data_IF_431156895562
#
_entry.id   IF_431156895562
#
_cell.length_a   1.000
_cell.length_b   1.000
_cell.length_c   1.000
_cell.angle_alpha   90.00
_cell.angle_beta   90.00
_cell.angle_gamma   90.00
#
_symmetry.space_group_name_H-M   'P 1'
#
loop_
_entity.id
_entity.type
_entity.pdbx_description
1 polymer ?
#
# COMPACT_ATOMS: atom_id res chain seq x y z
N UNK A 1 -14.73 24.23 -10.06
CA UNK A 1 -13.31 23.83 -10.30
C UNK A 1 -13.37 22.18 -10.99
N UNK A 2 -12.96 21.87 -11.97
CA UNK A 2 -12.60 20.14 -12.22
C UNK A 2 -11.69 19.72 -11.53
N UNK A 3 -11.38 18.84 -10.17
CA UNK A 3 -10.54 18.21 -9.52
C UNK A 3 -9.84 17.41 -10.68
N UNK A 4 -8.76 17.72 -10.43
CA UNK A 4 -7.78 17.11 -11.40
C UNK A 4 -6.27 15.98 -10.47
N UNK A 5 -6.97 14.55 -10.49
CA UNK A 5 -6.18 13.72 -10.06
C UNK A 5 -5.01 13.23 -10.92
N UNK A 6 -3.92 12.76 -10.32
CA UNK A 6 -2.87 12.66 -11.36
C UNK A 6 -2.15 11.44 -10.72
N UNK A 7 -2.10 10.13 -11.65
CA UNK A 7 -1.67 8.77 -11.05
C UNK A 7 -0.01 9.36 -11.02
N UNK A 8 1.00 8.33 -10.40
CA UNK A 8 2.57 8.46 -10.79
C UNK A 8 3.07 7.46 -9.77
N UNK A 9 4.20 7.15 -9.97
CA UNK A 9 5.17 6.17 -9.56
C UNK A 9 5.15 7.18 -7.95
N UNK A 10 5.17 6.05 -6.70
CA UNK A 10 5.94 7.23 -5.67
C UNK A 10 7.06 6.94 -5.47
N UNK A 11 7.59 8.37 -4.89
CA UNK A 11 9.08 8.35 -4.58
C UNK A 11 9.09 8.23 -3.09
N UNK A 12 10.64 8.54 -2.89
CA UNK A 12 11.33 8.47 -1.48
C UNK A 12 10.33 9.47 -0.85
N UNK A 13 10.30 10.81 -1.21
CA UNK A 13 9.92 11.72 -0.61
C UNK A 13 8.00 11.53 0.03
N UNK A 14 7.41 10.44 -0.56
CA UNK A 14 5.89 10.39 -0.46
C UNK A 14 5.90 9.47 1.18
N UNK A 15 7.04 8.56 1.34
CA UNK A 15 7.12 7.62 2.35
C UNK A 15 6.05 8.28 3.73
N UNK A 16 6.19 9.52 4.14
CA UNK A 16 5.22 9.87 4.91
C UNK A 16 3.66 10.10 5.16
N UNK A 17 3.71 10.69 3.92
CA UNK A 17 1.78 10.49 3.49
C UNK A 17 1.90 9.31 2.96
N UNK A 18 1.92 8.23 2.75
CA UNK A 18 1.86 6.89 2.11
C UNK A 18 2.18 6.19 4.02
N UNK A 19 2.56 6.61 4.83
CA UNK A 19 2.29 5.97 6.11
C UNK A 19 1.13 6.37 6.62
N UNK A 20 0.78 7.82 6.27
CA UNK A 20 -0.03 8.36 7.09
C UNK A 20 -1.67 7.72 6.64
N UNK A 21 -1.66 7.46 5.30
CA UNK A 21 -2.92 7.11 4.38
C UNK A 21 -3.13 5.99 5.01
N UNK A 22 -2.20 4.98 4.51
CA UNK A 22 -2.10 3.55 5.20
C UNK A 22 -2.92 3.06 6.52
N UNK A 23 -2.28 4.03 7.46
CA UNK A 23 -3.03 3.91 8.56
C UNK A 23 -4.65 4.63 8.97
N UNK A 24 -4.47 5.73 8.11
CA UNK A 24 -6.20 6.22 8.19
C UNK A 24 -7.20 4.89 7.88
N UNK A 25 -6.96 4.72 5.92
CA UNK A 25 -7.72 4.02 5.57
C UNK A 25 -7.40 2.31 6.16
N UNK A 26 -6.95 1.65 6.94
CA UNK A 26 -7.01 0.90 7.61
C UNK A 26 -7.75 1.08 8.83
N UNK A 27 -7.94 1.67 9.69
CA UNK A 27 -9.06 1.89 11.16
C UNK A 27 -10.21 2.35 10.26
N UNK A 28 -10.73 2.94 9.18
CA UNK A 28 -11.76 3.21 8.86
C UNK A 28 -12.22 1.99 7.92
N UNK A 29 -11.19 1.27 7.43
CA UNK A 29 -12.05 0.25 6.67
C UNK A 29 -12.21 -1.14 7.52
N UNK A 30 -11.32 -1.05 8.66
CA UNK A 30 -11.50 -2.38 9.61
C UNK A 30 -12.27 -2.24 10.79
N UNK A 31 -12.58 -0.75 11.07
CA UNK A 31 -13.63 -0.72 12.48
C UNK A 31 -14.60 -0.12 12.20
N UNK A 32 -14.67 0.90 10.77
CA UNK A 32 -16.20 1.59 10.43
C UNK A 32 -16.83 0.82 9.60
N UNK A 33 -16.25 -0.09 8.85
CA UNK A 33 -16.86 -0.57 7.64
C UNK A 33 -17.06 -1.90 7.96
N UNK A 34 -16.30 -3.11 8.34
CA UNK A 34 -16.25 -3.90 8.64
C UNK A 34 -16.46 -4.15 10.15
N UNK A 35 -16.17 -3.47 10.55
CA UNK A 35 -16.18 -4.10 12.26
C UNK A 35 -15.40 -4.85 13.36
N UNK A 36 -14.40 -5.22 12.61
CA UNK A 36 -13.56 -6.04 12.78
C UNK A 36 -12.56 -5.55 14.46
N UNK A 37 -13.09 -6.48 15.50
CA UNK A 37 -12.60 -6.34 16.99
C UNK A 37 -10.90 -6.33 16.55
N UNK A 38 -10.20 -5.75 15.88
CA UNK A 38 -8.95 -5.64 15.82
C UNK A 38 -8.42 -4.89 17.67
N UNK A 39 -7.55 -5.48 18.22
CA UNK A 39 -6.99 -4.73 19.59
C UNK A 39 -6.05 -3.75 19.32
N UNK A 40 -5.83 -2.01 20.07
CA UNK A 40 -5.00 -1.42 19.81
C UNK A 40 -3.51 -1.78 19.69
N UNK A 41 -3.25 -3.06 20.15
CA UNK A 41 -2.04 -3.67 20.11
C UNK A 41 -1.46 -4.07 18.99
N UNK A 42 -2.47 -4.15 18.44
CA UNK A 42 -2.42 -5.44 17.18
C UNK A 42 -2.34 -4.37 16.16
N UNK A 43 -3.27 -3.53 16.31
CA UNK A 43 -3.21 -2.10 15.04
C UNK A 43 -1.90 -1.89 15.15
N UNK A 44 -1.24 -1.70 16.58
CA UNK A 44 0.15 -0.55 16.33
C UNK A 44 1.41 -1.20 15.93
N UNK A 45 0.90 -2.55 15.97
CA UNK A 45 2.07 -3.65 15.54
C UNK A 45 2.15 -4.30 14.31
N UNK A 46 1.03 -4.17 13.55
CA UNK A 46 0.48 -3.95 12.37
C UNK A 46 1.43 -2.64 11.84
N UNK A 47 0.92 -1.48 12.40
CA UNK A 47 1.36 -0.22 12.00
C UNK A 47 3.00 0.08 11.96
N UNK A 48 3.29 -0.54 13.23
CA UNK A 48 4.48 -0.27 12.88
C UNK A 48 5.85 -1.20 12.42
N UNK A 49 5.06 -2.77 11.71
CA UNK A 49 5.49 -3.41 10.52
C UNK A 49 5.67 -3.44 9.32
N UNK A 50 4.37 -2.78 8.82
CA UNK A 50 3.46 -2.86 7.42
C UNK A 50 3.26 -1.57 7.14
N UNK A 51 2.96 -0.56 7.86
CA UNK A 51 2.75 1.02 7.78
C UNK A 51 3.27 2.34 8.11
N UNK A 52 4.83 1.72 8.65
CA UNK A 52 5.75 2.96 8.74
C UNK A 52 6.62 3.18 7.57
N UNK A 53 6.83 4.31 7.52
CA UNK A 53 7.33 5.33 6.59
C UNK A 53 9.14 4.22 6.22
N UNK A 54 9.38 3.68 7.19
CA UNK A 54 10.78 2.56 6.69
C UNK A 54 10.48 1.22 5.55
N UNK A 55 9.03 0.85 5.99
CA UNK A 55 8.15 -0.38 5.41
C UNK A 55 8.28 0.24 3.71
N UNK A 56 7.55 1.51 4.00
CA UNK A 56 7.08 2.16 2.50
C UNK A 56 8.63 2.33 1.55
N UNK A 57 9.63 2.67 2.90
CA UNK A 57 10.83 3.11 1.54
C UNK A 57 11.64 2.04 1.37
N UNK A 58 11.38 0.66 1.54
CA UNK A 58 11.44 -0.59 1.69
C UNK A 58 10.95 -1.29 0.73
N UNK A 59 9.78 -1.04 0.05
CA UNK A 59 8.63 -1.54 -1.03
C UNK A 59 9.08 -0.03 -2.45
N UNK A 60 8.94 0.88 -1.96
CA UNK A 60 9.73 1.68 -2.97
C UNK A 60 11.33 1.25 -3.87
N UNK A 61 12.02 0.77 -3.22
CA UNK A 61 13.56 0.54 -3.16
C UNK A 61 13.21 -0.84 -3.64
N UNK A 62 12.48 -1.68 -3.96
CA UNK A 62 12.28 -3.42 -4.23
C UNK A 62 11.63 -3.30 -6.02
N UNK A 63 13.17 -3.59 -6.66
CA UNK A 63 12.76 -3.37 -7.89
C UNK A 63 11.48 -4.70 -8.58
N UNK A 64 10.94 -5.64 -7.58
CA UNK A 64 9.84 -6.61 -8.21
C UNK A 64 9.00 -5.98 -7.21
N UNK A 65 8.76 -4.64 -6.84
CA UNK A 65 7.32 -3.98 -6.21
C UNK A 65 7.15 -2.77 -6.85
N UNK A 66 5.68 -2.28 -6.87
CA UNK A 66 5.46 -1.06 -7.85
C UNK A 66 3.93 -0.37 -6.81
N UNK A 67 5.03 0.73 -6.36
CA UNK A 67 3.83 1.73 -5.40
C UNK A 67 3.90 2.85 -6.23
N UNK A 68 2.20 2.55 -6.46
CA UNK A 68 1.72 4.13 -6.81
C UNK A 68 0.98 5.40 -6.28
N UNK A 69 0.61 6.07 -6.41
CA UNK A 69 0.22 7.47 -5.68
C UNK A 69 -0.76 7.94 -7.02
N UNK A 70 -1.98 8.49 -5.80
CA UNK A 70 -2.87 9.43 -6.55
C UNK A 70 -2.74 11.08 -5.87
N UNK A 71 -1.93 12.06 -6.52
CA UNK A 71 -1.98 13.53 -6.03
C UNK A 71 -3.60 13.72 -6.78
N UNK A 72 -3.65 14.60 -6.03
CA UNK A 72 -4.86 15.63 -6.52
C UNK A 72 -4.07 17.29 -6.50
N UNK A 73 -3.84 17.77 -7.61
CA UNK A 73 -3.49 18.64 -8.13
C UNK A 73 -4.34 20.53 -7.98
N UNK A 74 -4.99 20.02 -7.10
CA UNK A 74 -5.54 21.19 -6.65
C UNK A 74 -5.25 21.93 -5.50
N UNK A 75 -4.73 20.71 -4.36
CA UNK A 75 -4.03 21.26 -3.29
C UNK A 75 -2.81 20.66 -2.88
N UNK A 76 -2.07 19.50 -3.64
CA UNK A 76 -0.86 18.96 -4.08
C UNK A 76 -0.84 17.51 -2.95
N UNK A 77 -1.49 17.16 -2.39
CA UNK A 77 -2.17 16.24 -1.29
C UNK A 77 -2.26 14.76 -1.82
N UNK A 78 -1.66 13.82 -0.95
CA UNK A 78 -1.80 12.35 -1.60
C UNK A 78 -2.86 11.96 -1.30
N UNK A 79 -4.34 11.20 -1.93
CA UNK A 79 -5.01 10.96 -1.43
C UNK A 79 -5.38 9.38 -1.63
N UNK A 80 -4.74 8.66 -2.52
CA UNK A 80 -4.86 7.17 -2.47
C UNK A 80 -3.64 6.69 -2.80
N UNK A 81 -3.16 5.49 -2.84
CA UNK A 81 -2.09 4.84 -3.35
C UNK A 81 -2.25 3.15 -3.64
N UNK A 82 -1.09 2.44 -4.28
CA UNK A 82 -1.73 0.77 -4.28
C UNK A 82 -0.23 0.58 -4.53
N UNK A 83 -0.08 -0.42 -4.05
CA UNK A 83 0.98 -1.38 -4.43
C UNK A 83 0.70 -3.03 -4.91
N UNK A 84 1.61 -3.30 -6.06
CA UNK A 84 1.61 -4.21 -6.85
C UNK A 84 3.10 -4.91 -6.42
N UNK A 85 3.46 -6.50 -6.85
CA UNK A 85 4.23 -6.80 -7.12
C UNK A 85 4.35 -8.55 -6.47
N UNK A 86 5.19 -9.11 -6.71
CA UNK A 86 4.73 -10.58 -6.82
C UNK A 86 4.47 -11.60 -5.58
N UNK A 87 3.25 -12.44 -5.28
CA UNK A 87 2.78 -12.97 -4.13
C UNK A 87 3.93 -13.49 -3.81
N UNK A 88 4.03 -13.45 -2.38
CA UNK A 88 4.77 -14.20 -1.63
C UNK A 88 4.63 -15.83 -1.36
N UNK A 89 4.83 -16.80 -2.24
CA UNK A 89 4.26 -17.80 -2.68
C UNK A 89 4.02 -18.75 -0.81
N UNK A 90 5.66 -19.01 -0.92
CA UNK A 90 5.89 -19.53 0.46
C UNK A 90 5.14 -19.29 1.63
N UNK A 91 4.61 -18.07 1.35
CA UNK A 91 3.34 -17.35 2.67
C UNK A 91 1.83 -17.52 2.30
N UNK A 92 1.53 -18.38 0.74
CA UNK A 92 0.12 -18.91 0.30
C UNK A 92 0.26 -19.84 0.22
N UNK A 93 -0.67 -20.85 1.12
CA UNK A 93 -1.16 -21.69 0.53
C UNK A 93 -1.96 -22.18 0.17
N UNK A 94 -2.52 -21.63 -1.22
CA UNK A 94 -3.53 -21.44 -1.99
C UNK A 94 -3.22 -22.44 -3.45
N UNK A 95 -3.80 -23.54 -3.58
CA UNK A 95 -3.09 -24.34 -4.55
C UNK A 95 -3.01 -24.53 -6.12
N UNK A 96 -3.77 -23.24 -6.30
CA UNK A 96 -3.86 -22.38 -7.31
C UNK A 96 -2.92 -21.14 -7.48
N UNK A 97 -2.17 -20.80 -6.60
CA UNK A 97 -0.84 -20.14 -6.94
C UNK A 97 0.03 -20.92 -7.10
N UNK A 98 0.84 -20.80 -8.20
CA UNK A 98 1.65 -21.43 -8.55
C UNK A 98 3.06 -20.90 -8.77
N UNK A 99 4.61 -21.04 -8.23
CA UNK A 99 5.00 -20.56 -8.59
C UNK A 99 5.70 -19.89 -10.22
N UNK A 100 6.13 -19.31 -10.11
CA UNK A 100 6.79 -18.35 -11.72
C UNK A 100 5.87 -18.33 -12.77
N UNK A 101 4.66 -17.88 -12.51
CA UNK A 101 3.22 -17.35 -13.51
C UNK A 101 3.16 -16.02 -13.97
N UNK A 102 3.88 -15.12 -13.18
CA UNK A 102 4.10 -13.82 -13.19
C UNK A 102 4.84 -13.43 -14.29
N UNK A 103 5.51 -13.65 -14.91
CA UNK A 103 6.44 -13.41 -15.81
C UNK A 103 5.78 -12.81 -17.49
N UNK A 104 4.23 -13.25 -17.37
CA UNK A 104 3.59 -12.85 -17.99
C UNK A 104 3.24 -11.16 -18.10
N UNK A 105 3.47 -10.62 -16.77
CA UNK A 105 3.46 -9.04 -16.55
C UNK A 105 4.18 -8.32 -17.45
N UNK A 106 5.61 -8.73 -17.91
CA UNK A 106 6.56 -7.92 -18.99
C UNK A 106 5.92 -7.69 -20.18
N UNK A 107 4.62 -7.14 -20.79
CA UNK A 107 4.18 -6.60 -21.44
C UNK A 107 3.77 -4.99 -21.72
#
# INVERSE_FOLDING_TARGET
>A
MATQFVVRRADICDIDALSHICKVTIREASMEELFIPYSEEDLDSYFRSSASPESFAKKINDPQQAVWVIEDKTNGELVAYAVAGPCHIDDVPHPDVCSNKDALLNR
#
